data_IF_783693898750
#
_entry.id   IF_783693898750
#
_cell.length_a   1.000
_cell.length_b   1.000
_cell.length_c   1.000
_cell.angle_alpha   90.00
_cell.angle_beta   90.00
_cell.angle_gamma   90.00
#
_symmetry.space_group_name_H-M   'P 1'
#
loop_
_entity.id
_entity.type
_entity.pdbx_description
1 polymer ?
#
# COMPACT_ATOMS: atom_id res chain seq x y z
N UNK A 1 9.90 0.29 28.42
CA UNK A 1 10.32 0.98 27.18
C UNK A 1 11.02 -0.42 26.67
N UNK A 2 10.63 -0.70 25.16
CA UNK A 2 11.11 -1.36 24.11
C UNK A 2 12.23 -0.96 23.46
N UNK A 3 13.64 -1.17 23.73
CA UNK A 3 14.64 -0.71 23.13
C UNK A 3 15.32 -1.31 22.02
N UNK A 4 15.74 -1.07 20.70
CA UNK A 4 16.45 -1.36 19.84
C UNK A 4 17.87 -1.14 19.57
N UNK A 5 18.61 -2.47 19.87
CA UNK A 5 20.18 -2.22 20.02
C UNK A 5 21.12 -1.75 18.47
N UNK A 6 22.28 -1.36 19.14
CA UNK A 6 23.20 -0.75 17.84
C UNK A 6 22.64 -2.41 16.99
N UNK A 7 22.97 -2.51 15.42
CA UNK A 7 23.36 -3.79 15.04
C UNK A 7 23.83 -3.30 13.64
N UNK A 8 25.63 -4.00 13.72
CA UNK A 8 26.31 -4.11 12.99
C UNK A 8 25.88 -4.75 11.47
N UNK A 9 26.41 -4.37 10.48
CA UNK A 9 26.29 -4.50 9.03
C UNK A 9 25.41 -4.50 8.25
N UNK A 10 23.99 -3.45 8.56
CA UNK A 10 23.02 -2.89 8.23
C UNK A 10 23.41 -1.84 6.60
N UNK A 11 22.70 -2.02 5.76
CA UNK A 11 22.94 -1.43 4.68
C UNK A 11 22.41 0.03 4.94
N UNK A 12 22.53 0.82 4.06
CA UNK A 12 22.38 2.57 4.40
C UNK A 12 21.17 2.51 4.69
N UNK A 13 20.09 2.10 3.85
CA UNK A 13 18.85 1.64 3.92
C UNK A 13 18.64 0.64 4.38
N UNK A 14 17.71 0.72 5.60
CA UNK A 14 17.31 -0.43 5.98
C UNK A 14 15.66 -0.67 6.49
N UNK A 15 15.12 -1.76 6.54
CA UNK A 15 13.42 -1.43 6.83
C UNK A 15 13.27 -1.73 8.90
N UNK A 16 12.70 -1.94 8.77
CA UNK A 16 12.22 -2.86 10.63
C UNK A 16 10.44 -2.69 10.38
N UNK A 17 10.25 -3.88 10.62
CA UNK A 17 8.57 -4.33 10.60
C UNK A 17 8.84 -5.29 12.52
N UNK A 18 7.69 -4.23 13.10
CA UNK A 18 7.55 -4.44 14.47
C UNK A 18 6.52 -5.22 14.65
N UNK A 19 6.27 -6.01 14.60
CA UNK A 19 4.75 -6.97 15.29
C UNK A 19 4.45 -7.27 16.92
N UNK A 20 3.30 -6.74 16.92
CA UNK A 20 3.00 -6.93 18.31
C UNK A 20 1.64 -8.27 18.29
N UNK A 21 1.78 -9.17 19.18
CA UNK A 21 1.21 -10.22 19.18
C UNK A 21 0.48 -10.15 20.92
N UNK A 22 -1.01 -10.85 20.74
CA UNK A 22 -1.60 -10.79 22.08
C UNK A 22 -0.85 -12.32 22.83
N UNK A 23 -1.56 -12.80 23.90
CA UNK A 23 -1.34 -13.78 24.37
C UNK A 23 -1.70 -15.12 23.47
N UNK A 24 -2.46 -14.75 22.53
CA UNK A 24 -2.71 -16.22 21.96
C UNK A 24 -2.15 -16.68 20.66
N UNK A 25 -1.48 -15.45 21.03
CA UNK A 25 -0.54 -15.45 19.36
C UNK A 25 -0.85 -14.94 18.39
N UNK A 26 -1.64 -14.07 18.63
CA UNK A 26 -2.39 -13.38 17.23
C UNK A 26 -1.79 -12.03 16.99
N UNK A 27 -1.31 -11.54 16.06
CA UNK A 27 -0.91 -10.27 15.81
C UNK A 27 -2.22 -9.32 15.71
N UNK A 28 -1.99 -8.58 16.98
CA UNK A 28 -3.06 -7.40 17.41
C UNK A 28 -2.15 -6.07 16.33
N UNK A 29 -1.05 -5.36 15.77
CA UNK A 29 -0.78 -4.42 15.17
C UNK A 29 0.88 -4.79 14.55
N UNK A 30 1.07 -4.50 13.55
CA UNK A 30 2.13 -3.89 12.92
C UNK A 30 2.52 -3.09 12.27
N UNK A 31 3.88 -2.48 12.15
CA UNK A 31 4.28 -1.30 12.18
C UNK A 31 5.41 -1.84 11.26
N UNK A 32 5.75 -0.58 9.65
CA UNK A 32 7.07 -1.15 8.87
C UNK A 32 7.73 0.71 8.92
N UNK A 33 8.81 0.22 9.33
CA UNK A 33 9.82 1.51 8.73
C UNK A 33 10.98 1.60 7.68
N UNK A 34 10.99 2.08 7.11
CA UNK A 34 12.54 2.56 6.19
C UNK A 34 12.90 3.55 6.95
N UNK A 35 14.50 3.28 7.63
CA UNK A 35 15.55 3.96 8.26
C UNK A 35 16.60 4.47 7.31
N UNK A 36 17.32 5.14 8.08
CA UNK A 36 18.93 4.98 7.31
C UNK A 36 19.74 4.95 8.33
N UNK A 37 20.95 4.60 8.40
CA UNK A 37 22.51 4.86 9.37
C UNK A 37 22.76 6.07 9.15
N UNK A 38 22.25 7.10 8.42
CA UNK A 38 22.56 8.21 8.13
C UNK A 38 21.63 9.46 9.32
N UNK A 39 21.55 9.94 10.35
CA UNK A 39 20.80 10.38 11.36
C UNK A 39 20.34 11.63 10.12
N UNK A 40 19.16 11.79 10.22
CA UNK A 40 18.33 13.50 10.19
C UNK A 40 18.54 14.25 11.53
N UNK A 41 19.34 15.22 10.91
CA UNK A 41 19.51 16.31 11.98
C UNK A 41 19.19 17.64 12.09
N UNK A 42 18.55 18.23 12.74
CA UNK A 42 17.81 19.46 12.36
C UNK A 42 18.57 20.48 13.04
N UNK A 43 18.56 21.79 12.37
CA UNK A 43 19.58 23.45 12.34
C UNK A 43 18.13 23.87 13.72
N UNK A 44 18.60 24.00 14.93
CA UNK A 44 17.58 24.72 15.75
C UNK A 44 17.79 25.61 15.85
N UNK A 45 19.11 26.14 15.72
CA UNK A 45 19.76 27.63 15.94
C UNK A 45 19.02 28.39 14.38
N UNK A 46 18.41 28.04 13.37
CA UNK A 46 17.97 28.72 12.38
C UNK A 46 16.18 28.58 12.70
N UNK A 47 15.35 27.91 13.20
CA UNK A 47 14.06 27.47 14.24
C UNK A 47 13.31 28.98 13.46
N UNK A 48 12.36 29.20 12.99
CA UNK A 48 11.28 29.99 12.52
C UNK A 48 9.98 29.41 13.88
N UNK A 49 9.23 30.26 13.67
CA UNK A 49 7.63 29.92 14.58
C UNK A 49 7.37 28.94 13.95
N UNK A 50 6.85 28.08 12.86
CA UNK A 50 6.65 27.31 12.86
C UNK A 50 7.82 26.12 11.79
N UNK A 51 8.71 26.26 11.97
CA UNK A 51 9.43 25.60 10.82
C UNK A 51 11.00 25.10 11.26
N UNK A 52 11.84 24.32 11.55
CA UNK A 52 13.08 24.09 11.36
C UNK A 52 14.08 23.56 10.64
N UNK A 53 15.06 24.09 9.91
CA UNK A 53 15.47 23.50 8.99
C UNK A 53 16.27 22.60 9.03
N UNK A 54 16.51 21.37 8.07
CA UNK A 54 17.68 19.91 8.54
C UNK A 54 18.85 20.41 8.15
N UNK A 55 19.64 20.00 8.77
CA UNK A 55 21.43 20.19 9.15
C UNK A 55 21.61 19.06 7.84
N UNK A 56 21.36 18.11 8.13
CA UNK A 56 21.84 16.28 7.64
C UNK A 56 20.61 15.80 7.29
N UNK A 57 20.77 15.40 5.92
CA UNK A 57 19.54 14.51 5.66
C UNK A 57 19.61 12.63 5.75
N UNK A 58 18.72 11.94 5.91
CA UNK A 58 18.65 10.60 6.21
C UNK A 58 19.15 9.87 4.61
N UNK A 59 19.80 9.06 4.39
CA UNK A 59 19.88 8.47 3.05
C UNK A 59 18.81 7.82 2.70
N UNK A 60 17.89 7.90 2.10
CA UNK A 60 16.69 6.84 1.52
C UNK A 60 16.99 6.48 -0.06
N UNK A 61 18.05 6.83 -0.74
CA UNK A 61 18.41 6.30 -1.99
C UNK A 61 18.13 4.81 -2.57
N UNK A 62 18.90 3.91 -1.54
CA UNK A 62 18.82 2.95 -2.35
C UNK A 62 17.85 2.12 -2.18
N UNK A 63 16.45 2.57 -2.02
CA UNK A 63 15.16 2.29 -1.89
C UNK A 63 14.64 2.44 -3.86
N UNK A 64 15.36 3.61 -4.63
CA UNK A 64 15.15 3.59 -5.96
C UNK A 64 15.63 2.14 -6.45
N UNK A 65 16.77 1.24 -6.20
CA UNK A 65 17.34 0.03 -6.36
C UNK A 65 16.49 -1.07 -6.18
N UNK A 66 15.48 -0.97 -5.53
CA UNK A 66 14.66 -2.40 -4.98
C UNK A 66 14.27 -2.93 -6.14
N UNK A 67 14.42 -4.52 -6.43
CA UNK A 67 14.21 -5.07 -7.19
C UNK A 67 12.69 -5.15 -7.59
N UNK A 68 11.82 -5.36 -8.52
CA UNK A 68 10.91 -5.14 -9.42
C UNK A 68 9.90 -6.67 -9.21
N UNK A 69 8.87 -6.47 -8.27
CA UNK A 69 8.08 -7.69 -7.87
C UNK A 69 6.95 -7.43 -8.65
N UNK A 70 6.63 -8.65 -9.07
CA UNK A 70 5.15 -9.28 -10.00
C UNK A 70 4.17 -9.62 -9.09
N UNK A 71 3.22 -8.97 -8.75
CA UNK A 71 2.16 -9.49 -7.37
C UNK A 71 1.14 -10.33 -7.93
N UNK A 72 0.62 -11.15 -7.37
CA UNK A 72 -0.36 -12.38 -7.75
C UNK A 72 -1.59 -11.67 -6.73
N UNK A 73 -3.04 -11.49 -7.95
CA UNK A 73 -3.69 -10.80 -7.38
C UNK A 73 -4.98 -11.19 -7.93
N UNK A 74 -6.13 -11.36 -6.76
CA UNK A 74 -7.85 -11.82 -7.68
C UNK A 74 -8.21 -10.82 -6.32
N UNK A 75 -9.95 -10.93 -6.75
CA UNK A 75 -10.47 -10.69 -6.23
C UNK A 75 -11.91 -10.92 -6.48
N UNK A 76 -13.17 -10.54 -5.48
CA UNK A 76 -14.24 -11.10 -5.27
C UNK A 76 -15.05 -9.62 -5.13
N UNK A 77 -15.94 -9.08 -5.97
CA UNK A 77 -16.74 -8.06 -5.61
C UNK A 77 -18.53 -8.85 -4.73
N UNK A 78 -19.04 -8.34 -4.05
CA UNK A 78 -20.58 -8.21 -3.28
C UNK A 78 -21.06 -7.56 -3.53
N UNK A 79 -22.50 -7.38 -3.93
CA UNK A 79 -23.38 -6.24 -3.79
C UNK A 79 -24.13 -6.65 -2.13
N UNK A 80 -24.06 -5.53 -1.50
CA UNK A 80 -24.30 -5.52 0.42
C UNK A 80 -25.09 -4.29 0.41
N UNK A 81 -26.69 -4.37 -0.46
CA UNK A 81 -27.84 -3.13 -0.45
C UNK A 81 -27.08 -1.64 -1.04
N UNK A 82 -27.15 -0.82 -0.52
CA UNK A 82 -26.75 0.45 -1.17
C UNK A 82 -25.22 0.17 -1.32
N UNK A 83 -24.53 -0.60 -0.82
CA UNK A 83 -22.65 -0.72 -0.91
C UNK A 83 -22.37 -1.92 -1.97
N UNK A 84 -21.43 -1.77 -2.20
CA UNK A 84 -20.80 -2.73 -2.92
C UNK A 84 -19.17 -3.01 -2.02
N UNK A 85 -18.50 -4.46 -1.92
CA UNK A 85 -17.71 -4.58 -1.05
C UNK A 85 -16.83 -5.45 -1.97
N UNK A 86 -15.41 -5.25 -2.06
CA UNK A 86 -14.36 -5.88 -3.33
C UNK A 86 -13.58 -6.48 -2.16
N UNK A 87 -13.59 -7.20 -1.85
CA UNK A 87 -11.92 -8.56 -1.48
C UNK A 87 -11.11 -8.81 -2.06
N UNK A 88 -10.40 -8.07 -2.15
CA UNK A 88 -8.81 -8.48 -2.62
C UNK A 88 -8.34 -9.15 -1.91
N UNK A 89 -7.46 -10.64 -2.81
CA UNK A 89 -6.62 -11.68 -2.36
C UNK A 89 -5.08 -10.76 -3.18
N UNK A 90 -4.09 -10.46 -2.05
CA UNK A 90 -2.57 -10.27 -3.05
C UNK A 90 -1.93 -10.86 -2.39
N UNK A 91 -0.70 -11.85 -3.32
CA UNK A 91 0.36 -12.59 -2.39
C UNK A 91 1.62 -12.02 -3.36
N UNK A 92 2.48 -11.86 -2.48
CA UNK A 92 4.10 -11.46 -3.30
C UNK A 92 4.40 -13.17 -3.43
N UNK A 93 4.81 -13.89 -4.51
CA UNK A 93 5.32 -14.90 -4.83
C UNK A 93 6.74 -14.93 -4.51
N UNK A 94 7.59 -13.71 -4.83
CA UNK A 94 8.90 -13.86 -5.09
C UNK A 94 9.59 -13.76 -3.60
N UNK A 95 11.47 -13.56 -4.01
CA UNK A 95 12.07 -13.69 -2.65
C UNK A 95 12.21 -11.90 -2.37
N UNK A 96 11.50 -10.55 -3.02
CA UNK A 96 11.89 -9.70 -2.45
C UNK A 96 10.93 -8.53 -1.51
N UNK A 97 11.03 -7.73 -1.28
CA UNK A 97 9.93 -7.09 -0.91
C UNK A 97 9.37 -6.19 -1.55
N UNK A 98 7.84 -6.44 -1.79
CA UNK A 98 6.95 -5.40 -2.50
C UNK A 98 6.04 -4.21 -1.19
N UNK A 99 6.88 -3.16 -1.91
CA UNK A 99 6.96 -1.89 -0.65
C UNK A 99 6.01 -0.61 -1.31
N UNK A 100 5.07 -0.38 -0.41
CA UNK A 100 4.02 1.09 -0.33
C UNK A 100 3.33 0.21 -1.88
N UNK A 101 2.31 -1.31 -1.44
CA UNK A 101 2.00 -1.78 -2.55
C UNK A 101 0.08 -0.67 -2.08
N UNK A 102 -0.24 -0.17 -3.18
CA UNK A 102 -1.46 0.12 -3.15
C UNK A 102 -2.51 -0.22 -4.26
N UNK A 103 -3.69 -0.58 -3.27
CA UNK A 103 -4.95 -0.58 -4.08
C UNK A 103 -5.58 0.58 -4.70
N UNK A 104 -6.41 0.21 -5.64
CA UNK A 104 -7.91 1.47 -6.04
C UNK A 104 -8.55 0.25 -6.35
N UNK A 105 -9.93 0.93 -6.32
CA UNK A 105 -11.07 0.46 -7.55
C UNK A 105 -11.75 1.07 -8.51
N UNK A 106 -11.20 0.83 -10.00
CA UNK A 106 -11.93 1.45 -10.56
C UNK A 106 -13.18 0.58 -11.33
N UNK A 107 -14.20 1.31 -12.02
CA UNK A 107 -15.31 0.93 -12.85
C UNK A 107 -15.04 1.97 -13.80
N UNK A 108 -15.73 1.27 -15.09
CA UNK A 108 -15.97 1.97 -16.31
C UNK A 108 -16.96 2.85 -16.20
N UNK A 109 -16.28 4.47 -16.58
CA UNK A 109 -16.59 6.05 -16.65
C UNK A 109 -17.03 5.96 -18.02
N UNK A 110 -18.00 6.42 -18.35
CA UNK A 110 -18.72 7.02 -19.74
C UNK A 110 -19.21 8.59 -19.87
N UNK A 111 -18.78 8.82 -20.42
CA UNK A 111 -18.76 10.25 -21.06
C UNK A 111 -20.58 10.38 -21.63
N UNK A 112 -21.50 11.05 -20.23
CA UNK A 112 -22.79 11.18 -21.18
C UNK A 112 -23.14 11.90 -22.28
N UNK A 113 -21.83 12.75 -22.96
CA UNK A 113 -21.79 13.62 -24.00
C UNK A 113 -21.31 12.74 -25.14
N UNK A 114 -20.97 11.80 -24.84
CA UNK A 114 -20.21 10.84 -25.91
C UNK A 114 -18.71 11.58 -26.38
N UNK A 115 -18.29 12.48 -26.32
CA UNK A 115 -16.92 13.03 -26.81
C UNK A 115 -15.46 12.33 -26.21
N UNK A 116 -15.73 11.53 -24.97
CA UNK A 116 -14.70 11.22 -24.17
C UNK A 116 -14.93 9.43 -24.49
N UNK A 117 -13.86 8.87 -24.45
CA UNK A 117 -14.19 6.90 -25.09
C UNK A 117 -14.02 6.27 -23.79
N UNK A 118 -14.40 5.33 -23.52
CA UNK A 118 -14.90 4.56 -22.11
C UNK A 118 -13.57 4.30 -21.80
N UNK A 119 -13.68 4.97 -20.41
CA UNK A 119 -12.35 4.42 -19.70
C UNK A 119 -12.45 4.10 -18.27
N UNK A 120 -11.29 3.80 -17.42
CA UNK A 120 -11.42 3.61 -16.05
C UNK A 120 -10.98 4.82 -15.06
N UNK A 121 -12.37 4.86 -14.46
CA UNK A 121 -12.52 5.24 -13.63
C UNK A 121 -12.28 5.25 -11.95
N UNK A 122 -11.50 5.42 -11.14
CA UNK A 122 -11.10 5.39 -9.52
C UNK A 122 -12.77 5.49 -8.92
N UNK A 123 -13.19 4.60 -8.14
CA UNK A 123 -14.31 4.72 -7.77
C UNK A 123 -14.33 5.62 -6.54
N UNK A 124 -14.65 7.21 -6.13
CA UNK A 124 -14.97 7.31 -4.97
C UNK A 124 -15.95 7.64 -4.37
N UNK A 125 -16.15 7.63 -3.03
CA UNK A 125 -15.46 7.24 -1.70
C UNK A 125 -14.89 6.02 -1.65
N UNK A 126 -14.39 6.14 -1.37
CA UNK A 126 -14.04 4.46 -1.15
C UNK A 126 -13.63 4.03 0.58
N UNK A 127 -13.10 3.18 1.38
CA UNK A 127 -13.36 2.94 2.25
C UNK A 127 -12.25 1.45 2.12
N UNK A 128 -10.72 1.57 2.92
CA UNK A 128 -10.19 0.17 2.41
C UNK A 128 -9.66 -0.11 4.22
N UNK A 129 -9.96 -1.68 4.18
CA UNK A 129 -9.42 -1.66 5.34
C UNK A 129 -7.94 -1.98 5.76
N UNK A 130 -6.94 -1.57 4.79
CA UNK A 130 -5.65 -1.32 5.01
C UNK A 130 -4.90 -0.93 2.97
N UNK A 131 -4.20 0.01 3.51
CA UNK A 131 -3.68 0.36 1.88
C UNK A 131 -2.21 0.90 1.91
N UNK A 132 -1.64 1.36 1.04
CA UNK A 132 0.04 1.74 0.96
C UNK A 132 1.10 0.21 1.92
N UNK A 133 0.54 -0.72 2.13
CA UNK A 133 1.39 -1.42 2.88
C UNK A 133 2.51 -2.61 2.63
N UNK A 134 3.24 -2.64 2.94
CA UNK A 134 4.15 -3.79 2.51
C UNK A 134 3.69 -5.11 2.16
N UNK A 135 4.22 -5.74 1.53
CA UNK A 135 3.99 -7.01 1.58
C UNK A 135 5.27 -7.98 1.22
N UNK A 136 5.69 -8.86 2.29
CA UNK A 136 6.94 -9.37 2.70
C UNK A 136 7.08 -10.65 1.44
N UNK A 137 8.02 -11.38 0.84
CA UNK A 137 8.23 -12.67 0.48
C UNK A 137 7.47 -13.68 0.83
N UNK A 138 6.51 -14.07 -0.05
CA UNK A 138 5.51 -15.44 0.34
C UNK A 138 4.22 -15.21 0.97
N UNK A 139 3.88 -13.70 1.35
CA UNK A 139 3.02 -13.01 2.25
C UNK A 139 2.44 -13.08 1.24
N UNK A 140 1.02 -13.36 1.84
CA UNK A 140 -0.28 -12.87 1.17
C UNK A 140 -1.42 -12.35 2.42
N UNK A 141 -2.34 -11.68 1.59
CA UNK A 141 -3.24 -10.86 2.80
C UNK A 141 -4.24 -10.96 1.34
N UNK A 142 -5.71 -10.67 2.27
CA UNK A 142 -7.22 -10.23 1.97
C UNK A 142 -7.59 -8.78 2.51
N UNK A 143 -8.08 -7.97 1.66
CA UNK A 143 -8.05 -6.47 2.02
C UNK A 143 -9.49 -6.19 1.67
N UNK A 144 -10.22 -6.01 2.47
CA UNK A 144 -11.67 -4.98 1.86
C UNK A 144 -11.43 -3.81 1.09
N UNK A 145 -12.30 -3.24 0.17
CA UNK A 145 -12.34 -2.06 -0.21
C UNK A 145 -14.16 -1.63 -0.03
N UNK A 146 -15.23 -1.01 0.38
CA UNK A 146 -16.11 -0.66 0.61
C UNK A 146 -16.87 0.81 -0.03
N UNK A 147 -17.71 0.75 -0.73
CA UNK A 147 -17.84 2.01 -1.56
C UNK A 147 -18.79 1.94 -1.95
N UNK A 148 -19.98 2.97 -2.60
CA UNK A 148 -21.44 3.24 -3.20
C UNK A 148 -21.22 1.94 -3.88
N UNK A 149 -22.74 1.50 -4.46
CA UNK A 149 -22.66 0.22 -5.43
C UNK A 149 -23.13 1.43 -6.15
N UNK A 150 -22.89 1.16 -7.79
CA UNK A 150 -22.91 2.03 -9.06
C UNK A 150 -24.58 1.23 -9.06
N UNK A 151 -25.56 2.32 -10.19
CA UNK A 151 -26.51 2.02 -10.78
C UNK A 151 -26.40 0.90 -12.21
N UNK A 152 -25.05 1.39 -12.55
CA UNK A 152 -24.48 0.25 -13.54
C UNK A 152 -23.97 -0.65 -13.04
N UNK A 153 -24.12 -1.91 -13.50
CA UNK A 153 -23.78 -3.37 -13.36
C UNK A 153 -21.98 -3.62 -13.93
N UNK A 154 -21.12 -2.41 -14.11
CA UNK A 154 -20.15 -2.56 -14.37
C UNK A 154 -19.22 -3.21 -13.50
N UNK A 155 -18.32 -3.97 -14.09
CA UNK A 155 -17.50 -5.09 -13.09
C UNK A 155 -16.55 -3.96 -12.38
N UNK A 156 -16.04 -4.68 -11.66
CA UNK A 156 -15.19 -3.93 -10.19
C UNK A 156 -13.57 -4.34 -11.13
N UNK A 157 -12.73 -3.26 -11.45
CA UNK A 157 -11.48 -3.81 -12.01
C UNK A 157 -10.38 -3.22 -10.25
N UNK A 158 -9.39 -3.91 -9.71
CA UNK A 158 -8.37 -4.07 -9.18
C UNK A 158 -7.47 -3.26 -9.81
N UNK A 159 -6.89 -2.23 -9.24
CA UNK A 159 -5.58 -1.73 -9.91
C UNK A 159 -4.67 -1.57 -8.78
N UNK A 160 -3.27 -2.47 -8.99
CA UNK A 160 -2.45 -2.40 -8.29
C UNK A 160 -1.23 -2.05 -8.67
N UNK A 161 -0.69 -0.92 -8.00
CA UNK A 161 0.75 0.05 -8.03
C UNK A 161 1.37 -0.21 -6.81
N UNK A 162 2.72 0.09 -6.80
CA UNK A 162 3.57 0.15 -5.61
C UNK A 162 4.99 0.91 -5.89
N UNK A 163 5.78 1.44 -4.77
CA UNK A 163 7.46 1.84 -5.30
C UNK A 163 7.83 0.69 -6.48
N UNK A 164 8.14 -0.45 -5.60
CA UNK A 164 8.38 -1.52 -6.92
C UNK A 164 7.61 -2.27 -7.22
N UNK A 165 6.56 -2.54 -7.24
CA UNK A 165 5.42 -2.95 -7.52
C UNK A 165 5.23 -3.43 -9.45
N UNK A 166 5.18 -3.99 -10.16
CA UNK A 166 4.63 -4.10 -11.35
C UNK A 166 3.14 -3.58 -11.67
N UNK A 167 3.01 -3.00 -12.41
CA UNK A 167 1.48 -2.40 -12.10
C UNK A 167 0.39 -3.14 -13.27
N UNK A 168 -0.94 -3.48 -12.43
CA UNK A 168 -1.57 -4.44 -12.99
C UNK A 168 -2.93 -3.88 -12.47
N UNK A 169 -4.12 -4.51 -13.61
CA UNK A 169 -5.13 -4.31 -13.64
C UNK A 169 -6.02 -6.18 -13.90
N UNK A 170 -6.45 -6.21 -12.48
CA UNK A 170 -7.61 -7.33 -12.40
C UNK A 170 -9.11 -7.04 -12.33
N UNK A 171 -9.94 -7.76 -13.07
CA UNK A 171 -11.17 -7.65 -12.99
C UNK A 171 -11.51 -8.85 -11.89
N UNK A 172 -12.23 -8.18 -10.68
CA UNK A 172 -12.81 -8.48 -9.78
C UNK A 172 -14.36 -9.66 -9.90
N UNK A 173 -13.97 -11.33 -9.98
CA UNK A 173 -15.33 -11.87 -9.76
C UNK A 173 -16.71 -11.64 -9.00
N UNK A 174 -17.40 -11.60 -9.93
CA UNK A 174 -19.08 -11.87 -8.80
C UNK A 174 -19.14 -13.53 -8.62
N UNK A 175 -19.29 -13.98 -7.28
CA UNK A 175 -19.94 -14.98 -6.67
C UNK A 175 -20.97 -15.60 -7.16
#
# INVERSE_FOLDING_TARGET
MFSIPSIEGLSSTYFVRLSLEDASGKTVSSNFYWLSTKPETLDWKRSTWYYTPTSSFADFTALQNLPRVDLQVSGICKVNGDDEATTVTIENPSKDLAFFVHLRIAKTARDPEGDEPDHLAEVLPVLWEDNYFPLMPGEKRQIRATYKASKKKDPAVIQVDGWNVVPKSVTASVP
#
